data_IF_171897589662
#
_entry.id   IF_171897589662
#
_cell.length_a   1.000
_cell.length_b   1.000
_cell.length_c   1.000
_cell.angle_alpha   90.00
_cell.angle_beta   90.00
_cell.angle_gamma   90.00
#
_symmetry.space_group_name_H-M   'P 1'
#
loop_
_entity.id
_entity.type
_entity.pdbx_description
1 polymer ?
#
# COMPACT_ATOMS: atom_id res chain seq x y z
N UNK A 1 -11.53 -4.25 7.03
CA UNK A 1 -9.82 -4.38 7.09
C UNK A 1 -9.49 -3.48 8.21
N UNK A 2 -8.43 -4.10 8.78
CA UNK A 2 -7.32 -3.39 10.16
C UNK A 2 -6.20 -3.21 9.81
N UNK A 3 -5.88 -2.42 9.92
CA UNK A 3 -4.36 -1.77 9.94
C UNK A 3 -3.63 -1.97 11.35
N UNK A 4 -3.47 -2.94 12.01
CA UNK A 4 -2.49 -2.98 13.17
C UNK A 4 -1.13 -2.69 13.31
N UNK A 5 -0.23 -2.54 12.29
CA UNK A 5 0.51 -1.89 12.61
C UNK A 5 1.35 -1.31 11.54
N UNK A 6 1.86 0.02 11.46
CA UNK A 6 2.72 0.98 10.68
C UNK A 6 4.37 1.33 11.00
N UNK A 7 5.08 0.80 9.97
CA UNK A 7 6.61 0.91 10.53
C UNK A 7 7.24 1.48 9.54
N UNK A 8 7.97 2.95 9.60
CA UNK A 8 9.14 3.45 8.36
C UNK A 8 10.20 2.63 8.89
N UNK A 9 10.17 2.31 7.55
CA UNK A 9 11.39 1.29 7.40
C UNK A 9 12.46 2.03 5.83
N UNK A 10 14.02 1.97 5.67
CA UNK A 10 14.49 2.13 4.57
C UNK A 10 14.20 1.51 3.39
N UNK A 11 14.20 2.68 2.29
CA UNK A 11 13.11 1.74 0.96
C UNK A 11 14.36 0.65 0.53
N UNK A 12 15.33 0.76 1.12
CA UNK A 12 16.21 -1.08 0.56
C UNK A 12 15.98 -1.66 1.43
N UNK A 13 15.64 -1.54 2.88
CA UNK A 13 15.21 -2.84 3.52
C UNK A 13 13.95 -3.61 3.01
N UNK A 14 13.21 -2.22 2.01
CA UNK A 14 11.93 -3.20 1.97
C UNK A 14 11.65 -4.54 1.85
N UNK A 15 12.34 -5.10 0.86
CA UNK A 15 12.45 -6.33 -0.02
C UNK A 15 12.63 -7.44 1.08
N UNK A 16 13.65 -7.05 2.21
CA UNK A 16 14.18 -8.06 2.97
C UNK A 16 12.93 -8.26 4.03
N UNK A 17 12.69 -7.18 4.69
CA UNK A 17 11.28 -6.84 5.45
C UNK A 17 9.66 -7.87 4.94
N UNK A 18 10.10 -8.40 3.52
CA UNK A 18 8.86 -8.81 3.23
C UNK A 18 8.96 -9.89 2.95
N UNK A 19 10.43 -10.75 4.02
CA UNK A 19 10.35 -12.01 3.26
C UNK A 19 11.39 -12.72 2.36
N UNK A 20 12.10 -11.51 1.78
CA UNK A 20 13.52 -12.14 0.89
C UNK A 20 13.12 -10.78 -0.40
N UNK A 21 14.51 -11.35 -1.03
CA UNK A 21 14.69 -9.91 -2.47
C UNK A 21 14.55 -11.12 -3.15
N UNK A 22 14.20 -12.59 -3.84
CA UNK A 22 13.84 -13.65 -4.30
C UNK A 22 12.39 -13.93 -4.07
N UNK A 23 11.92 -13.58 -3.56
CA UNK A 23 10.33 -14.16 -3.03
C UNK A 23 9.85 -13.50 -3.87
N UNK A 24 8.94 -14.60 -5.12
CA UNK A 24 7.69 -14.20 -6.09
C UNK A 24 6.54 -13.42 -5.32
N UNK A 25 6.29 -12.37 -5.97
CA UNK A 25 5.26 -11.39 -5.23
C UNK A 25 4.45 -11.22 -6.24
N UNK A 26 3.43 -10.58 -6.03
CA UNK A 26 2.21 -9.75 -6.90
C UNK A 26 2.01 -8.70 -5.92
N UNK A 27 2.75 -7.50 -7.23
CA UNK A 27 2.79 -5.95 -6.38
C UNK A 27 1.27 -5.14 -7.35
N UNK A 28 0.40 -4.63 -6.29
CA UNK A 28 -0.19 -3.68 -7.40
C UNK A 28 0.18 -2.30 -6.99
N UNK A 29 0.68 -1.44 -7.65
CA UNK A 29 1.00 -0.06 -7.61
C UNK A 29 0.03 0.78 -8.21
N UNK A 30 -0.63 1.72 -7.15
CA UNK A 30 -1.76 2.91 -7.46
C UNK A 30 -0.86 4.15 -6.90
N UNK A 31 -0.39 4.62 -8.20
CA UNK A 31 0.11 6.36 -8.07
C UNK A 31 -0.52 7.31 -7.06
N UNK A 32 -0.22 7.91 -6.99
CA UNK A 32 -0.65 9.41 -5.98
C UNK A 32 -0.19 10.31 -6.68
N UNK A 33 -1.15 11.69 -6.79
CA UNK A 33 -0.89 12.46 -7.34
C UNK A 33 -1.65 13.80 -6.05
N UNK A 34 -1.42 14.86 -6.84
CA UNK A 34 -1.87 16.15 -5.82
C UNK A 34 -1.03 17.24 -5.20
N UNK A 35 -1.66 17.63 -4.05
CA UNK A 35 -0.29 18.65 -2.99
C UNK A 35 0.59 17.33 -2.73
N UNK A 36 0.49 16.26 -2.84
CA UNK A 36 1.69 15.50 -2.61
C UNK A 36 1.87 14.05 -4.16
N UNK A 37 2.91 13.67 -3.91
CA UNK A 37 3.20 12.60 -4.80
C UNK A 37 3.85 11.50 -4.16
N UNK A 38 3.79 10.39 -4.97
CA UNK A 38 3.79 9.36 -4.14
C UNK A 38 3.05 7.85 -5.01
N UNK A 39 3.06 6.69 -4.14
CA UNK A 39 2.31 6.13 -4.87
C UNK A 39 2.16 4.92 -3.55
N UNK A 40 1.17 3.75 -4.12
CA UNK A 40 0.54 2.89 -2.59
C UNK A 40 1.08 2.12 -3.02
N UNK A 41 2.05 0.94 -2.42
CA UNK A 41 2.39 -0.37 -3.42
C UNK A 41 1.98 -1.84 -2.35
N UNK A 42 1.15 -1.96 -3.09
CA UNK A 42 0.26 -3.95 -2.17
C UNK A 42 1.08 -5.03 -2.79
N UNK A 43 1.79 -5.20 -1.89
CA UNK A 43 2.74 -6.56 -2.03
C UNK A 43 1.95 -7.76 -1.37
N UNK A 44 2.05 -8.56 -2.36
CA UNK A 44 1.14 -10.39 -1.63
C UNK A 44 2.66 -11.30 -2.67
N UNK A 45 3.11 -12.20 -1.16
CA UNK A 45 3.60 -13.65 -1.89
C UNK A 45 2.94 -14.26 -2.76
N UNK A 46 3.18 -14.64 -3.91
CA UNK A 46 2.50 -15.52 -5.03
C UNK A 46 1.69 -16.25 -4.70
N UNK A 47 2.00 -17.26 -3.34
CA UNK A 47 0.53 -17.99 -3.01
C UNK A 47 -0.36 -17.42 -2.46
N UNK A 48 -0.32 -16.06 -1.74
CA UNK A 48 -1.29 -15.34 -0.76
C UNK A 48 -2.26 -14.97 -1.88
N UNK A 49 -1.68 -14.39 -2.84
CA UNK A 49 -2.19 -14.09 -4.06
C UNK A 49 -2.92 -14.70 -4.82
N UNK A 50 -2.11 -15.58 -5.00
CA UNK A 50 -3.73 -17.01 -5.34
C UNK A 50 -4.67 -17.63 -4.38
N UNK A 51 -4.20 -17.57 -3.41
CA UNK A 51 -5.59 -17.57 -2.39
C UNK A 51 -6.51 -16.64 -2.34
N UNK A 52 -5.97 -15.77 -2.15
CA UNK A 52 -6.69 -14.54 -2.31
C UNK A 52 -7.80 -14.05 -3.53
N UNK A 53 -7.24 -14.58 -4.82
CA UNK A 53 -7.99 -14.26 -6.04
C UNK A 53 -9.32 -15.41 -5.72
N UNK A 54 -8.65 -16.96 -5.04
CA UNK A 54 -9.90 -17.37 -4.75
C UNK A 54 -10.62 -17.15 -3.84
N UNK A 55 -10.86 -16.51 -3.00
CA UNK A 55 -11.83 -16.00 -1.98
C UNK A 55 -12.11 -14.86 -2.93
N UNK A 56 -11.28 -13.91 -3.48
CA UNK A 56 -12.10 -12.84 -4.44
C UNK A 56 -13.30 -13.06 -5.53
N UNK A 57 -12.59 -14.08 -6.04
CA UNK A 57 -13.57 -14.34 -7.28
C UNK A 57 -14.69 -15.44 -6.75
N UNK A 58 -15.43 -15.96 -5.41
CA UNK A 58 -16.04 -16.69 -4.48
C UNK A 58 -15.59 -18.28 -5.37
N UNK A 59 -14.22 -18.40 -5.36
CA UNK A 59 -13.75 -20.27 -5.55
C UNK A 59 -13.40 -20.99 -4.77
N UNK A 60 -13.39 -22.34 -4.49
CA UNK A 60 -12.55 -23.02 -3.82
C UNK A 60 -11.33 -22.55 -3.46
N UNK A 61 -10.84 -22.90 -1.50
CA UNK A 61 -9.35 -22.17 -1.87
C UNK A 61 -8.38 -23.16 -2.26
N UNK A 62 -7.29 -23.04 -3.08
CA UNK A 62 -6.19 -23.79 -3.80
C UNK A 62 -6.91 -24.18 -5.29
N UNK A 63 -8.15 -23.54 -5.61
CA UNK A 63 -8.09 -24.07 -7.13
C UNK A 63 -7.68 -23.35 -8.44
N UNK A 64 -6.89 -22.13 -7.75
CA UNK A 64 -6.25 -21.42 -8.41
C UNK A 64 -4.75 -21.75 -9.06
N UNK A 65 -4.37 -21.76 -10.04
CA UNK A 65 -2.49 -22.25 -9.65
C UNK A 65 -1.65 -21.12 -10.19
N UNK A 66 -2.50 -20.17 -11.33
CA UNK A 66 -1.91 -19.29 -11.89
C UNK A 66 -2.50 -17.57 -11.82
N UNK A 67 -1.78 -16.68 -12.02
CA UNK A 67 -2.76 -15.03 -12.00
C UNK A 67 -2.58 -14.63 -12.96
N UNK A 68 -3.73 -14.87 -13.81
CA UNK A 68 -4.14 -14.41 -15.01
C UNK A 68 -4.64 -13.03 -15.09
N UNK A 69 -5.78 -12.99 -16.19
CA UNK A 69 -6.60 -11.58 -16.00
C UNK A 69 -7.26 -11.17 -15.25
N UNK A 70 -8.26 -12.10 -15.18
CA UNK A 70 -9.08 -12.14 -13.80
C UNK A 70 -8.62 -12.18 -12.43
N UNK A 71 -7.37 -12.79 -11.83
CA UNK A 71 -7.28 -12.82 -10.68
C UNK A 71 -6.44 -11.57 -10.69
N UNK A 72 -5.71 -10.94 -11.34
CA UNK A 72 -4.95 -10.06 -11.60
C UNK A 72 -5.74 -9.01 -11.44
N UNK A 73 -7.33 -8.70 -12.39
CA UNK A 73 -8.15 -7.93 -12.03
C UNK A 73 -9.03 -7.33 -10.58
N UNK A 74 -8.97 -8.53 -10.32
CA UNK A 74 -9.61 -8.60 -8.45
C UNK A 74 -8.97 -8.12 -7.83
N UNK A 75 -7.12 -8.74 -7.94
CA UNK A 75 -6.51 -8.14 -7.11
C UNK A 75 -5.87 -6.09 -7.44
N UNK A 76 -6.25 -6.02 -8.29
CA UNK A 76 -5.87 -4.62 -8.59
C UNK A 76 -7.10 -3.60 -8.43
N UNK A 77 -8.24 -3.93 -8.33
CA UNK A 77 -9.11 -3.32 -7.61
C UNK A 77 -8.89 -3.40 -5.94
N UNK A 78 -8.51 -4.68 -5.36
CA UNK A 78 -8.16 -4.76 -3.86
C UNK A 78 -7.46 -3.56 -3.43
N UNK A 79 -5.88 -3.55 -4.48
CA UNK A 79 -4.91 -2.68 -4.23
C UNK A 79 -5.41 -1.11 -4.23
N UNK A 80 -6.46 -0.76 -5.09
CA UNK A 80 -6.90 0.37 -5.47
C UNK A 80 -8.11 0.87 -3.93
N UNK A 81 -8.71 0.10 -3.77
CA UNK A 81 -9.94 0.17 -2.46
C UNK A 81 -8.67 0.30 -1.20
N UNK A 82 -7.83 -0.44 -0.75
CA UNK A 82 -6.49 0.13 0.44
C UNK A 82 -6.16 1.13 0.17
N UNK A 83 -5.74 1.21 -1.04
CA UNK A 83 -4.71 2.99 -1.71
C UNK A 83 -5.50 3.94 -1.48
N UNK A 84 -7.12 3.46 -1.55
CA UNK A 84 -8.45 5.00 -1.35
C UNK A 84 -8.83 4.99 0.01
N UNK A 85 -8.54 4.10 0.89
CA UNK A 85 -8.75 4.13 1.61
C UNK A 85 -7.93 4.58 2.82
N UNK A 86 -6.77 4.26 2.89
CA UNK A 86 -5.29 5.16 3.28
C UNK A 86 -5.42 6.82 2.86
N UNK A 87 -5.39 6.73 1.26
CA UNK A 87 -5.52 8.66 0.85
C UNK A 87 -6.25 9.48 1.53
N UNK A 88 -7.25 8.71 1.80
CA UNK A 88 -8.51 9.58 2.27
C UNK A 88 -8.41 9.81 3.72
N UNK A 89 -7.94 8.33 4.75
CA UNK A 89 -7.78 9.33 5.73
C UNK A 89 -6.60 10.52 5.96
N UNK A 90 -5.54 10.40 5.02
CA UNK A 90 -4.39 11.16 4.91
C UNK A 90 -5.23 12.36 4.20
N UNK A 91 -5.80 12.81 3.44
CA UNK A 91 -6.86 13.56 3.14
C UNK A 91 -7.43 14.63 3.74
N UNK A 92 -8.40 13.66 4.79
CA UNK A 92 -9.12 14.44 5.91
C UNK A 92 -8.36 14.88 7.01
N UNK A 93 -7.55 14.41 7.37
CA UNK A 93 -6.23 14.29 8.59
C UNK A 93 -5.70 15.66 7.79
N UNK A 94 -5.06 16.10 7.14
CA UNK A 94 -4.39 16.70 6.11
C UNK A 94 -4.95 18.42 5.72
N UNK A 95 -6.20 18.00 5.21
CA UNK A 95 -7.20 18.96 4.24
C UNK A 95 -6.19 19.20 2.98
N UNK A 96 -5.44 17.83 2.43
CA UNK A 96 -4.44 18.57 1.39
C UNK A 96 -5.39 17.69 -0.09
N UNK A 97 -5.06 18.10 -1.02
CA UNK A 97 -5.76 17.71 -2.32
C UNK A 97 -4.61 16.06 -2.51
N UNK A 98 -5.57 14.58 -2.40
CA UNK A 98 -4.55 13.84 -2.74
C UNK A 98 -6.00 12.97 -3.45
N UNK A 99 -4.93 12.47 -4.60
CA UNK A 99 -5.78 11.95 -5.42
C UNK A 99 -5.02 10.72 -6.39
N UNK A 100 -5.95 9.85 -6.20
CA UNK A 100 -4.94 8.33 -7.00
C UNK A 100 -5.29 8.05 -8.52
N UNK A 101 -4.04 7.49 -8.65
CA UNK A 101 -4.20 7.13 -10.58
C UNK A 101 -4.41 5.90 -10.84
N UNK A 102 -4.67 5.48 -11.74
CA UNK A 102 -5.42 3.61 -12.39
C UNK A 102 -4.20 2.77 -11.96
N UNK A 103 -4.76 1.37 -11.34
CA UNK A 103 -3.36 1.04 -10.27
C UNK A 103 -3.07 -0.17 -11.70
N UNK A 104 -1.91 0.11 -11.33
CA UNK A 104 -1.02 -1.13 -12.34
C UNK A 104 -0.42 -2.74 -11.33
N UNK A 105 -0.28 -4.12 -12.16
CA UNK A 105 0.12 -4.75 -11.55
C UNK A 105 1.17 -5.58 -11.91
N UNK A 106 1.89 -6.07 -11.30
CA UNK A 106 3.17 -7.16 -11.95
C UNK A 106 3.20 -7.76 -10.71
N UNK A 107 3.77 -9.48 -11.47
CA UNK A 107 4.23 -10.22 -11.07
C UNK A 107 5.92 -10.86 -11.23
N UNK A 108 6.23 -11.05 -10.23
CA UNK A 108 8.16 -10.57 -10.38
C UNK A 108 8.87 -10.90 -8.93
N UNK A 109 10.00 -11.27 -9.19
CA UNK A 109 10.30 -11.07 -7.67
C UNK A 109 10.24 -9.96 -6.83
N UNK A 110 10.10 -10.05 -5.43
CA UNK A 110 10.46 -8.90 -4.39
C UNK A 110 11.12 -7.95 -4.66
N UNK A 111 12.30 -7.55 -5.13
CA UNK A 111 13.22 -6.95 -5.36
C UNK A 111 12.55 -6.40 -7.34
N UNK A 112 12.70 -7.21 -7.98
CA UNK A 112 12.50 -6.35 -9.27
C UNK A 112 11.13 -5.46 -9.27
N UNK A 113 10.22 -5.99 -8.21
CA UNK A 113 8.74 -5.50 -8.24
C UNK A 113 9.14 -3.84 -7.51
N UNK A 114 9.77 -3.92 -6.44
CA UNK A 114 9.92 -2.68 -6.06
C UNK A 114 11.06 -1.76 -6.69
N UNK A 115 11.72 -2.41 -7.38
CA UNK A 115 12.77 -1.22 -8.29
C UNK A 115 11.83 -0.64 -9.27
N UNK A 116 11.00 -1.34 -9.99
CA UNK A 116 10.42 -0.99 -10.76
C UNK A 116 9.48 0.10 -10.71
N UNK A 117 9.01 -0.05 -9.48
CA UNK A 117 8.26 1.14 -8.84
C UNK A 117 9.12 2.00 -8.42
N UNK A 118 10.04 2.13 -7.76
CA UNK A 118 11.11 3.27 -7.41
C UNK A 118 11.80 4.13 -8.75
N UNK A 119 12.09 3.35 -9.56
CA UNK A 119 12.75 4.04 -11.06
C UNK A 119 11.47 4.75 -11.56
N UNK A 120 9.84 4.76 -10.99
CA UNK A 120 9.22 5.83 -11.50
C UNK A 120 9.35 6.73 -10.75
N UNK A 121 9.64 7.27 -9.59
CA UNK A 121 9.76 8.73 -9.10
C UNK A 121 11.24 8.82 -9.24
N UNK A 122 10.62 10.68 -9.16
CA UNK A 122 11.90 11.87 -9.81
C UNK A 122 13.36 11.91 -8.85
N UNK A 123 12.29 12.25 -7.16
CA UNK A 123 13.04 12.21 -5.99
C UNK A 123 11.85 11.28 -5.54
N UNK A 124 12.27 9.70 -4.60
CA UNK A 124 11.89 9.17 -3.92
C UNK A 124 12.73 9.53 -2.08
N UNK A 125 11.79 9.53 -1.01
CA UNK A 125 12.24 9.64 -0.12
C UNK A 125 12.95 8.55 0.45
N UNK A 126 13.60 8.99 1.73
CA UNK A 126 14.97 7.76 1.90
C UNK A 126 13.82 6.73 2.76
N UNK A 127 12.49 6.74 3.15
CA UNK A 127 11.89 5.43 3.77
C UNK A 127 10.48 5.08 2.94
N UNK A 128 9.92 4.44 3.10
CA UNK A 128 8.81 4.45 3.09
C UNK A 128 7.90 4.10 4.30
N UNK A 129 6.06 4.24 4.48
CA UNK A 129 5.45 3.50 5.52
C UNK A 129 5.52 2.48 5.07
N UNK A 130 6.14 1.14 5.95
CA UNK A 130 4.79 -0.28 5.49
C UNK A 130 4.13 -0.27 6.39
N UNK A 131 3.00 -0.64 6.22
CA UNK A 131 1.84 -1.02 6.86
C UNK A 131 1.00 -2.39 6.49
N UNK A 132 0.85 -3.59 7.48
CA UNK A 132 0.47 -4.38 7.58
C UNK A 132 -1.35 -3.95 7.59
N UNK A 133 -2.00 -4.93 6.42
CA UNK A 133 -3.26 -4.41 6.41
C UNK A 133 -3.76 -6.28 6.14
N UNK A 134 -4.96 -6.03 7.19
CA UNK A 134 -5.89 -7.39 7.64
C UNK A 134 -7.13 -7.44 6.56
N UNK A 135 -7.03 -8.23 5.35
CA UNK A 135 -8.29 -8.41 4.90
C UNK A 135 -9.50 -9.61 4.90
N UNK A 136 -10.48 -9.54 5.75
CA UNK A 136 -11.32 -10.34 6.54
C UNK A 136 -12.61 -10.36 5.07
N UNK A 137 -12.73 -11.95 4.81
CA UNK A 137 -13.77 -12.28 4.11
C UNK A 137 -15.21 -13.19 4.97
N UNK A 138 -15.95 -12.93 4.37
CA UNK A 138 -17.46 -13.60 5.58
C UNK A 138 -16.91 -14.02 6.89
N UNK A 139 -16.27 -13.22 7.41
CA UNK A 139 -15.83 -13.50 9.22
C UNK A 139 -14.96 -14.72 8.90
N UNK A 140 -14.36 -15.63 8.13
CA UNK A 140 -13.41 -16.17 8.48
C UNK A 140 -11.92 -16.30 7.61
N UNK A 141 -12.06 -15.91 6.89
CA UNK A 141 -10.67 -15.85 6.47
C UNK A 141 -10.05 -14.72 6.17
N UNK A 142 -8.98 -14.57 6.84
CA UNK A 142 -8.10 -13.31 7.21
C UNK A 142 -6.58 -13.85 5.81
N UNK A 143 -6.86 -12.55 5.03
CA UNK A 143 -5.44 -12.45 4.73
C UNK A 143 -4.31 -11.18 4.96
N UNK A 144 -3.04 -11.49 5.17
CA UNK A 144 -2.23 -10.30 5.47
C UNK A 144 -1.65 -9.97 3.99
N UNK A 145 -1.73 -8.59 4.14
CA UNK A 145 -1.66 -7.77 3.21
C UNK A 145 -0.34 -6.77 3.33
N UNK A 146 1.04 -6.58 3.17
CA UNK A 146 1.78 -5.57 3.06
C UNK A 146 1.39 -4.39 2.28
N UNK A 147 0.94 -3.03 2.39
CA UNK A 147 0.98 -2.04 2.13
C UNK A 147 1.98 -1.27 2.11
N UNK A 148 3.08 -0.92 1.35
CA UNK A 148 3.55 0.47 1.19
C UNK A 148 3.31 1.70 0.70
N UNK A 149 3.46 2.39 1.57
CA UNK A 149 3.41 4.39 0.87
C UNK A 149 4.61 4.54 0.84
N UNK A 150 5.22 5.23 -0.70
CA UNK A 150 6.19 5.61 -0.57
C UNK A 150 5.97 7.45 -1.26
N UNK A 151 6.78 8.39 -0.57
CA UNK A 151 6.23 9.41 -1.42
C UNK A 151 7.22 10.46 -1.43
N UNK A 152 7.20 10.99 -2.52
CA UNK A 152 8.87 12.12 -2.82
C UNK A 152 9.12 12.44 -1.37
N UNK A 153 10.51 13.08 -1.73
CA UNK A 153 11.21 13.59 -0.24
C UNK A 153 10.12 15.14 -0.31
N UNK A 154 9.66 16.09 -0.86
CA UNK A 154 8.80 17.34 -0.67
C UNK A 154 7.44 16.91 -0.33
N UNK A 155 6.91 15.97 -0.36
CA UNK A 155 5.75 15.56 -0.52
C UNK A 155 5.36 14.85 1.29
N UNK A 156 6.51 14.27 1.21
CA UNK A 156 6.73 13.61 2.68
C UNK A 156 7.22 14.78 4.17
N UNK A 157 8.10 15.96 3.40
CA UNK A 157 8.35 16.97 4.19
C UNK A 157 6.94 17.84 4.29
N UNK A 158 6.14 18.37 3.20
CA UNK A 158 4.70 18.85 3.37
C UNK A 158 3.88 17.89 4.49
N UNK A 159 3.91 16.42 3.89
CA UNK A 159 3.10 15.99 5.08
C UNK A 159 2.99 16.04 6.72
N UNK A 160 4.22 15.49 7.07
CA UNK A 160 5.09 15.90 8.21
C UNK A 160 4.31 17.71 8.72
N UNK A 161 4.99 18.45 8.06
CA UNK A 161 4.45 19.64 8.39
C UNK A 161 2.52 19.73 8.96
N UNK A 162 2.13 19.26 8.03
CA UNK A 162 0.87 19.34 8.20
C UNK A 162 0.15 18.43 9.69
N UNK A 163 0.65 17.79 9.92
CA UNK A 163 0.38 16.67 10.78
C UNK A 163 0.97 17.24 12.33
N UNK A 164 1.99 17.73 12.18
CA UNK A 164 3.07 18.51 13.57
C UNK A 164 1.61 20.17 13.62
N UNK A 165 1.64 20.64 13.27
CA UNK A 165 0.62 21.91 12.84
C UNK A 165 -0.76 21.82 13.48
N UNK A 166 -1.03 20.26 13.42
CA UNK A 166 -2.28 20.04 13.96
C UNK A 166 -2.34 19.70 15.44
N UNK A 167 -0.95 19.01 15.81
CA UNK A 167 -0.95 18.60 17.16
C UNK A 167 -0.88 19.81 18.20
N UNK A 168 -0.14 20.57 17.97
CA UNK A 168 -0.10 21.70 18.24
C UNK A 168 -0.97 22.67 18.48
N UNK A 169 -2.43 22.54 17.90
CA UNK A 169 -3.99 22.93 17.74
C UNK A 169 -4.41 22.40 18.68
N UNK A 170 -4.58 21.18 18.96
CA UNK A 170 -5.39 20.06 19.75
C UNK A 170 -5.07 20.33 20.84
N UNK A 171 -3.74 20.17 21.50
CA UNK A 171 -3.23 20.97 22.46
C UNK A 171 -3.92 22.19 23.58
N UNK A 172 -4.53 23.02 22.46
CA UNK A 172 -4.79 24.48 22.93
C UNK A 172 -6.35 24.49 23.22
N UNK A 173 -6.80 23.82 22.77
CA UNK A 173 -8.65 23.26 22.91
C UNK A 173 -8.97 22.95 23.97
N UNK A 174 -8.41 22.95 24.78
CA UNK A 174 -8.67 21.86 26.44
C UNK A 174 -9.18 22.88 27.58
N UNK A 175 -9.19 24.47 27.60
CA UNK A 175 -9.31 25.47 28.81
C UNK A 175 -10.50 25.83 27.87
N UNK A 176 -11.85 25.79 28.12
CA UNK A 176 -12.87 26.50 28.87
C UNK A 176 -14.18 25.75 29.04
#
# INVERSE_FOLDING_TARGET
MSFPETKLIPLGEVACALGGEELPVCGVFVGIAGDILGGALLLLPRDTALGFSDMLLGREAGSTSQLGEEEISALRETGNILAASFTASIADETSLDVRLKVPEARVDMCVAVVDSVLAGFSQPGAHALLIEADVFYADREQVVCNLLIVLERESMERLLAKVAGRRERGVHGKAE
#
